data_IF_330071445545
#
_entry.id   IF_330071445545
#
_cell.length_a   1.000
_cell.length_b   1.000
_cell.length_c   1.000
_cell.angle_alpha   90.00
_cell.angle_beta   90.00
_cell.angle_gamma   90.00
#
_symmetry.space_group_name_H-M   'P 1'
#
loop_
_entity.id
_entity.type
_entity.pdbx_description
1 polymer ?
#
# COMPACT_ATOMS: atom_id res chain seq x y z
N UNK A 1 -10.98 -0.55 4.89
CA UNK A 1 -10.11 -0.42 4.72
C UNK A 1 -9.11 -0.63 3.47
N UNK A 2 -9.47 -1.77 2.70
CA UNK A 2 -9.05 -2.50 1.56
C UNK A 2 -8.61 -1.89 0.29
N UNK A 3 -9.24 -0.37 0.03
CA UNK A 3 -9.06 0.43 -0.54
C UNK A 3 -7.52 1.01 -0.12
N UNK A 4 -6.99 1.09 0.96
CA UNK A 4 -5.46 2.10 0.81
C UNK A 4 -4.97 0.56 1.00
N UNK A 5 -5.27 -0.27 1.89
CA UNK A 5 -4.20 -1.31 1.51
C UNK A 5 -3.36 -1.93 0.54
N UNK A 6 -4.54 -1.92 -0.65
CA UNK A 6 -4.40 -2.26 -2.18
C UNK A 6 -2.96 -0.97 -2.89
N UNK A 7 -3.73 0.25 -2.40
CA UNK A 7 -2.31 1.37 -2.41
C UNK A 7 -0.65 0.84 -2.24
N UNK A 8 -1.27 0.75 -0.73
CA UNK A 8 0.16 0.50 0.18
C UNK A 8 1.14 -0.43 -0.11
N UNK A 9 0.11 -1.80 -0.82
CA UNK A 9 0.81 -2.71 -1.26
C UNK A 9 1.61 -2.39 -2.69
N UNK A 10 0.43 -1.56 -3.73
CA UNK A 10 1.00 -1.27 -4.73
C UNK A 10 2.05 -0.25 -4.36
N UNK A 11 2.52 0.71 -3.73
CA UNK A 11 3.77 1.69 -3.37
C UNK A 11 4.70 1.04 -3.04
N UNK A 12 4.34 -0.11 -1.97
CA UNK A 12 5.73 -0.79 -1.73
C UNK A 12 6.04 -1.33 -2.94
N UNK A 13 5.49 -2.21 -3.98
CA UNK A 13 5.84 -3.21 -4.86
C UNK A 13 6.43 -2.21 -6.06
N UNK A 14 6.15 -0.66 -6.52
CA UNK A 14 6.71 0.11 -6.63
C UNK A 14 7.87 0.71 -6.35
N UNK A 15 7.94 0.72 -5.24
CA UNK A 15 9.22 0.79 -4.47
C UNK A 15 10.19 0.29 -4.20
N UNK A 16 9.55 -1.14 -4.33
CA UNK A 16 10.91 -2.10 -4.15
C UNK A 16 12.09 -1.97 -5.27
N UNK A 17 11.63 -1.43 -6.46
CA UNK A 17 12.57 -1.34 -7.22
C UNK A 17 13.40 0.06 -7.24
N UNK A 18 13.19 0.72 -6.79
CA UNK A 18 14.06 2.29 -6.30
C UNK A 18 15.41 1.50 -6.34
N UNK A 19 16.82 2.48 -6.34
CA UNK A 19 17.80 2.69 -5.75
C UNK A 19 18.35 2.60 -4.22
N UNK A 20 17.13 3.27 -3.82
CA UNK A 20 16.95 3.80 -2.11
C UNK A 20 16.20 2.40 -1.80
N UNK A 21 15.94 1.46 -2.05
CA UNK A 21 15.37 0.43 -1.59
C UNK A 21 15.86 -0.12 -0.65
N UNK A 22 15.94 -0.51 0.79
CA UNK A 22 16.96 -0.66 1.83
C UNK A 22 16.90 -2.59 1.55
N UNK A 23 18.72 -2.92 1.59
CA UNK A 23 18.41 -4.47 1.02
C UNK A 23 18.43 -5.05 2.26
N UNK A 24 17.89 -4.83 3.38
CA UNK A 24 17.68 -5.98 4.42
C UNK A 24 16.52 -6.26 4.79
N UNK A 25 15.46 -5.41 3.63
CA UNK A 25 13.86 -6.30 3.18
C UNK A 25 14.08 -6.91 2.09
N UNK A 26 12.53 -7.14 1.95
CA UNK A 26 12.24 -8.42 1.19
C UNK A 26 12.09 -7.28 -0.33
N UNK A 27 12.83 -7.61 -1.53
CA UNK A 27 12.83 -7.16 -2.64
C UNK A 27 12.40 -8.02 -3.74
N UNK A 28 11.43 -8.16 -4.34
CA UNK A 28 10.37 -9.45 -5.36
C UNK A 28 11.65 -9.07 -6.04
N UNK A 29 12.06 -10.20 -7.16
CA UNK A 29 13.01 -10.09 -8.28
C UNK A 29 11.79 -10.50 -9.27
N UNK A 30 10.89 -9.96 -10.15
CA UNK A 30 10.02 -9.94 -10.81
C UNK A 30 10.60 -8.50 -11.81
N UNK A 31 10.35 -8.84 -13.24
CA UNK A 31 10.67 -8.05 -14.20
C UNK A 31 9.04 -7.19 -14.06
N UNK A 32 8.22 -7.53 -13.85
CA UNK A 32 7.05 -6.59 -13.78
C UNK A 32 6.08 -6.14 -13.10
N UNK A 33 7.37 -6.96 -11.66
CA UNK A 33 7.15 -5.74 -10.18
C UNK A 33 6.45 -4.62 -10.47
N UNK A 34 6.99 -3.62 -11.03
CA UNK A 34 6.27 -2.12 -11.08
C UNK A 34 4.74 -2.11 -11.58
N UNK A 35 4.71 -2.90 -12.58
CA UNK A 35 3.53 -2.75 -13.76
C UNK A 35 2.24 -3.78 -12.28
N UNK A 36 2.92 -4.73 -11.70
CA UNK A 36 1.87 -5.28 -10.51
C UNK A 36 1.35 -4.22 -9.56
N UNK A 37 2.25 -3.43 -8.94
CA UNK A 37 2.64 -2.35 -7.82
C UNK A 37 1.65 -1.10 -8.75
N UNK A 38 1.64 -0.87 -10.09
CA UNK A 38 0.92 0.64 -10.53
C UNK A 38 -0.52 -0.01 -10.37
N UNK A 39 -0.85 -1.47 -11.05
CA UNK A 39 -2.20 -1.98 -11.19
C UNK A 39 -2.68 -1.97 -9.87
N UNK A 40 -2.04 -2.36 -8.82
CA UNK A 40 -2.76 -2.48 -7.36
C UNK A 40 -3.41 -1.26 -7.07
N UNK A 41 -2.18 -0.08 -6.75
CA UNK A 41 -2.34 1.38 -6.46
C UNK A 41 -3.75 1.68 -7.47
N UNK A 42 -3.52 1.66 -8.90
CA UNK A 42 -5.07 2.05 -9.66
C UNK A 42 -5.74 1.26 -9.30
N UNK A 43 -6.03 -0.05 -8.67
CA UNK A 43 -7.38 -0.72 -8.25
C UNK A 43 -8.04 -0.08 -6.83
N UNK A 44 -6.81 0.41 -6.45
CA UNK A 44 -7.53 0.77 -4.84
C UNK A 44 -7.53 2.62 -5.65
N UNK A 45 -6.99 3.15 -5.81
CA UNK A 45 -7.71 4.30 -6.72
C UNK A 45 -8.93 3.71 -7.13
N UNK A 46 -9.89 3.42 -8.02
CA UNK A 46 -10.53 2.65 -8.34
C UNK A 46 -11.73 2.67 -7.57
N UNK A 47 -11.60 1.99 -6.01
CA UNK A 47 -12.64 1.84 -5.16
C UNK A 47 -12.97 2.38 -4.53
N UNK A 48 -11.97 4.00 -4.45
CA UNK A 48 -11.94 4.86 -3.83
C UNK A 48 -13.12 5.40 -4.37
N UNK A 49 -13.00 6.11 -5.62
CA UNK A 49 -13.33 7.12 -6.96
C UNK A 49 -15.41 6.03 -6.88
N UNK A 50 -15.11 4.91 -6.58
CA UNK A 50 -16.70 3.89 -7.11
C UNK A 50 -17.19 4.14 -5.62
N UNK A 51 -16.57 3.99 -4.00
CA UNK A 51 -17.41 4.38 -3.06
C UNK A 51 -17.59 6.06 -2.67
N UNK A 52 -16.80 7.10 -3.09
CA UNK A 52 -16.78 8.31 -2.68
C UNK A 52 -17.29 9.32 -3.68
N UNK A 53 -17.73 8.93 -4.98
CA UNK A 53 -17.52 9.60 -6.25
C UNK A 53 -16.39 10.43 -6.85
N UNK A 54 -16.44 10.05 -7.92
CA UNK A 54 -14.86 10.76 -8.84
C UNK A 54 -14.50 11.82 -8.38
N UNK A 55 -14.63 12.68 -7.62
CA UNK A 55 -14.21 13.84 -7.05
C UNK A 55 -13.35 13.96 -5.73
N UNK A 56 -14.78 13.24 -5.14
CA UNK A 56 -14.16 12.96 -3.07
C UNK A 56 -12.86 11.62 -3.36
N UNK A 57 -13.50 10.70 -4.14
CA UNK A 57 -12.61 9.27 -4.12
C UNK A 57 -11.29 9.21 -4.96
N UNK A 58 -11.21 10.03 -5.71
CA UNK A 58 -9.77 11.19 -6.35
C UNK A 58 -8.99 12.02 -5.19
N UNK A 59 -9.80 11.86 -4.25
CA UNK A 59 -8.70 13.31 -3.76
C UNK A 59 -8.33 12.23 -2.38
N UNK A 60 -9.40 11.40 -2.07
CA UNK A 60 -8.91 9.98 -0.60
C UNK A 60 -7.77 9.39 -1.64
N UNK A 61 -8.05 8.86 -2.54
CA UNK A 61 -6.79 8.32 -3.55
C UNK A 61 -5.49 8.83 -3.37
N UNK A 62 -5.15 10.22 -3.77
CA UNK A 62 -4.67 10.77 -3.60
C UNK A 62 -3.69 10.92 -2.33
N UNK A 63 -4.51 11.13 -1.52
CA UNK A 63 -3.81 11.58 -0.10
C UNK A 63 -3.64 9.68 0.78
N UNK A 64 -3.90 9.12 0.18
CA UNK A 64 -3.79 7.83 0.19
C UNK A 64 -2.63 7.35 -0.05
N UNK A 65 -2.14 7.58 -1.43
CA UNK A 65 -1.26 7.17 -2.31
C UNK A 65 0.18 8.17 -1.51
N UNK A 66 -0.12 9.24 -1.16
CA UNK A 66 1.26 10.36 -0.30
C UNK A 66 1.32 9.59 1.01
N UNK A 67 0.33 9.00 2.14
CA UNK A 67 0.14 8.19 2.87
C UNK A 67 1.26 7.22 2.91
N UNK A 68 0.90 6.47 2.24
CA UNK A 68 1.69 5.38 1.91
C UNK A 68 3.03 5.24 1.33
N UNK A 69 3.49 6.33 0.49
CA UNK A 69 4.75 6.46 0.12
C UNK A 69 5.69 6.85 1.56
N UNK A 70 5.34 8.14 2.02
CA UNK A 70 5.81 8.32 3.73
C UNK A 70 5.95 7.22 4.45
N UNK A 71 4.82 6.32 4.45
CA UNK A 71 4.84 5.48 5.80
C UNK A 71 5.58 4.13 5.31
N UNK A 72 5.90 3.69 3.63
CA UNK A 72 6.83 2.84 3.34
C UNK A 72 8.42 3.05 3.70
N UNK A 73 8.35 4.26 2.95
CA UNK A 73 10.04 4.87 3.27
C UNK A 73 10.27 4.67 4.98
N UNK A 74 9.18 5.52 5.52
CA UNK A 74 9.95 6.09 6.71
C UNK A 74 10.10 4.49 7.36
N UNK A 75 8.84 3.78 7.48
CA UNK A 75 9.06 2.16 8.37
C UNK A 75 10.23 1.38 7.74
N UNK A 76 10.96 1.28 6.20
CA UNK A 76 11.57 1.26 5.31
C UNK A 76 12.78 1.66 5.66
N UNK A 77 12.91 2.73 6.23
CA UNK A 77 14.72 3.28 7.14
C UNK A 77 14.45 2.56 8.56
N UNK A 78 13.50 2.75 9.28
CA UNK A 78 13.75 2.68 10.53
C UNK A 78 14.03 1.10 10.65
N UNK A 79 13.92 0.34 10.05
CA UNK A 79 14.25 -0.79 10.22
C UNK A 79 13.38 -2.39 10.00
N UNK A 80 13.89 -3.91 9.57
CA UNK A 80 13.34 -4.40 9.46
C UNK A 80 12.64 -4.82 10.71
N UNK A 81 13.08 -4.92 11.70
CA UNK A 81 11.40 -5.18 12.61
C UNK A 81 10.48 -4.36 12.68
N UNK A 82 10.85 -2.65 12.62
CA UNK A 82 9.75 -1.75 12.42
C UNK A 82 8.42 -1.75 11.45
N UNK A 83 9.31 -2.42 10.31
CA UNK A 83 9.07 -2.59 8.96
C UNK A 83 7.63 -3.83 8.92
N UNK A 84 8.30 -5.04 9.34
CA UNK A 84 7.32 -6.27 9.59
C UNK A 84 6.50 -5.90 10.88
N UNK A 85 6.75 -4.87 11.73
CA UNK A 85 5.21 -5.02 12.43
C UNK A 85 4.17 -3.61 11.97
N UNK A 86 5.15 -3.07 11.18
CA UNK A 86 4.23 -1.99 10.34
C UNK A 86 3.15 -3.15 9.72
N UNK A 87 3.58 -4.14 8.55
CA UNK A 87 3.10 -5.04 7.77
C UNK A 87 2.27 -5.62 8.50
N UNK A 88 2.32 -6.34 9.60
CA UNK A 88 1.60 -6.80 10.98
C UNK A 88 0.25 -6.02 11.57
N UNK A 89 0.22 -5.03 11.66
CA UNK A 89 -0.47 -4.00 12.02
C UNK A 89 -1.65 -4.03 11.11
N UNK A 90 -0.82 -3.37 9.73
CA UNK A 90 -1.92 -3.27 8.55
C UNK A 90 -2.56 -4.26 8.19
N UNK A 91 -2.13 -5.88 8.11
CA UNK A 91 -2.59 -6.47 8.03
C UNK A 91 -3.83 -7.48 8.89
N UNK A 92 -3.27 -7.16 10.30
CA UNK A 92 -4.57 -7.37 10.93
C UNK A 92 -5.41 -6.47 11.29
N UNK A 93 -5.26 -4.92 11.01
CA UNK A 93 -6.77 -4.45 10.77
C UNK A 93 -7.31 -4.26 9.21
N UNK A 94 -6.56 -5.21 8.43
CA UNK A 94 -7.56 -5.72 7.34
C UNK A 94 -8.63 -6.51 7.32
N UNK A 95 -7.90 -7.58 8.22
CA UNK A 95 -8.74 -8.91 9.04
C UNK A 95 -9.91 -8.06 9.73
N UNK A 96 -9.49 -7.19 10.58
CA UNK A 96 -10.77 -6.84 11.18
C UNK A 96 -11.71 -5.86 10.28
N UNK A 97 -11.44 -5.39 10.12
CA UNK A 97 -12.01 -4.42 8.61
C UNK A 97 -13.20 -5.94 7.41
N UNK A 98 -12.19 -6.55 7.30
CA UNK A 98 -13.11 -7.71 6.75
C UNK A 98 -14.06 -8.08 7.19
N UNK A 99 -13.54 -8.87 8.60
CA UNK A 99 -14.56 -9.59 9.62
C UNK A 99 -16.14 -8.43 9.87
N UNK A 100 -15.71 -7.36 10.21
CA UNK A 100 -16.87 -6.26 9.84
C UNK A 100 -18.09 -6.47 9.05
N UNK A 101 -17.56 -6.80 7.99
CA UNK A 101 -18.41 -6.87 6.62
C UNK A 101 -19.04 -8.14 6.62
N UNK A 102 -18.90 -9.34 7.19
CA UNK A 102 -19.25 -10.87 7.13
C UNK A 102 -20.10 -10.59 7.90
N UNK A 103 -20.33 -9.75 8.88
CA UNK A 103 -21.87 -9.72 9.73
C UNK A 103 -22.75 -8.59 9.31
#
# INVERSE_FOLDING_TARGET
>A
MTQFYLILAGMYLYYSNSRYFPDFLFKPDLRWIQLIGTLLSGAGTLLYIWSDGWAGGLLLALTACTLAMCIVQLFGVLGKAYFYGLAAVVHFLLILDLLSYAR
#
